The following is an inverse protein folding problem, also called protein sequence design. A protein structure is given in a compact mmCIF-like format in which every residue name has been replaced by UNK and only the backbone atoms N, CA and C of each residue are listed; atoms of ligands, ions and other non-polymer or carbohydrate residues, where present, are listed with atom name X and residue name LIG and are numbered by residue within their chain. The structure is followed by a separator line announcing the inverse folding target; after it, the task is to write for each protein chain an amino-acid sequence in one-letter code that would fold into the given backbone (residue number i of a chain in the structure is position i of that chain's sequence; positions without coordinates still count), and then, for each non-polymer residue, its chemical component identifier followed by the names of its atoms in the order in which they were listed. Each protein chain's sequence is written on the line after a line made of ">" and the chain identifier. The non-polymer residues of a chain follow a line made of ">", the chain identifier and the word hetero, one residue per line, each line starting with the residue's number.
data_IF_619185943201
#
_entry.id   IF_619185943201
#
_cell.length_a   1.000
_cell.length_b   1.000
_cell.length_c   1.000
_cell.angle_alpha   90.00
_cell.angle_beta   90.00
_cell.angle_gamma   90.00
#
_symmetry.space_group_name_H-M   'P 1'
#
loop_
_entity.id
_entity.type
_entity.pdbx_description
1 polymer ?
#
# COMPACT_ATOMS: atom_id res chain seq x y z
N UNK A 1 -0.93 17.23 41.68
CA UNK A 1 -2.13 17.52 40.17
C UNK A 1 -1.21 17.62 38.76
N UNK A 2 -0.02 17.86 38.48
CA UNK A 2 0.95 17.59 37.34
C UNK A 2 1.07 16.40 36.49
N UNK A 3 0.82 15.44 37.03
CA UNK A 3 0.99 14.19 36.46
C UNK A 3 -0.20 13.32 36.05
N UNK A 4 -1.27 13.82 35.98
CA UNK A 4 -2.03 13.37 36.00
C UNK A 4 -2.62 13.30 34.03
N UNK A 5 -2.60 14.59 33.63
CA UNK A 5 -2.38 15.48 32.36
C UNK A 5 -1.49 14.83 31.65
N UNK A 6 -0.25 14.20 31.88
CA UNK A 6 0.20 14.05 31.12
C UNK A 6 0.63 12.65 30.80
N UNK A 7 0.09 11.70 31.47
CA UNK A 7 -0.21 10.03 31.89
C UNK A 7 -1.54 10.19 30.12
N UNK A 8 -2.67 10.68 30.33
CA UNK A 8 -3.41 11.16 29.32
C UNK A 8 -3.17 11.24 28.13
N UNK A 9 -1.95 12.85 27.98
CA UNK A 9 -1.56 13.06 26.62
C UNK A 9 -0.78 11.81 26.09
N UNK A 10 -0.42 11.11 26.83
CA UNK A 10 1.18 10.01 26.03
C UNK A 10 0.02 8.69 25.58
N UNK A 11 -1.13 8.07 26.38
CA UNK A 11 -2.11 7.13 26.25
C UNK A 11 -3.04 7.69 24.50
N UNK A 12 -3.05 8.85 24.62
CA UNK A 12 -4.14 9.36 23.16
C UNK A 12 -3.19 9.42 22.07
N UNK A 13 -1.62 9.62 22.78
CA UNK A 13 -0.84 9.78 21.53
C UNK A 13 -0.50 8.37 20.97
N UNK A 14 -0.50 7.36 21.71
CA UNK A 14 -0.40 6.04 21.70
C UNK A 14 -1.43 5.60 20.64
N UNK A 15 -2.71 6.12 21.11
CA UNK A 15 -4.03 5.18 20.52
C UNK A 15 -3.82 6.30 18.88
N UNK A 16 -3.65 7.34 19.00
CA UNK A 16 -3.81 8.17 17.17
C UNK A 16 -2.61 7.20 16.46
N UNK A 17 -1.53 7.06 17.11
CA UNK A 17 -0.52 5.82 16.13
C UNK A 17 -0.75 4.64 15.90
N UNK A 18 -1.58 4.06 17.14
CA UNK A 18 -1.97 2.41 16.32
C UNK A 18 -3.28 2.77 15.50
N UNK A 19 -4.37 3.99 15.50
CA UNK A 19 -4.89 4.00 14.95
C UNK A 19 -4.81 4.60 14.03
N UNK A 20 -3.32 4.92 12.90
CA UNK A 20 -2.58 5.41 11.86
C UNK A 20 -2.42 4.30 11.24
N UNK A 21 -1.74 3.38 11.87
CA UNK A 21 -1.33 2.00 11.56
C UNK A 21 -2.46 0.80 11.51
N UNK A 22 -3.65 1.10 11.60
CA UNK A 22 -4.83 0.17 11.26
C UNK A 22 -5.10 0.91 10.06
N UNK A 23 -5.19 1.88 10.32
CA UNK A 23 -5.17 2.58 8.33
C UNK A 23 -4.69 2.22 7.39
N UNK A 24 -3.04 2.10 7.62
CA UNK A 24 -2.71 2.09 6.84
C UNK A 24 -2.53 0.24 6.18
N UNK A 25 -2.67 -0.33 7.41
CA UNK A 25 -3.11 -2.09 7.30
C UNK A 25 -4.18 -2.08 6.13
N UNK A 26 -5.32 -1.56 6.40
CA UNK A 26 -6.89 -1.50 5.70
C UNK A 26 -6.78 -0.86 4.37
N UNK A 27 -5.44 -0.16 3.83
CA UNK A 27 -5.26 0.52 2.70
C UNK A 27 -4.01 -0.25 2.07
N UNK A 28 -3.53 -1.27 2.80
CA UNK A 28 -2.53 -2.33 1.97
C UNK A 28 -3.43 -3.31 1.91
N UNK A 29 -4.37 -3.53 2.53
CA UNK A 29 -4.85 -5.17 2.30
C UNK A 29 -6.18 -4.74 1.00
N UNK A 30 -6.81 -3.35 0.89
CA UNK A 30 -7.45 -3.06 -0.22
C UNK A 30 -6.53 -2.97 -1.71
N UNK A 31 -5.20 -2.68 -1.39
CA UNK A 31 -4.62 -2.69 -2.66
C UNK A 31 -4.50 -3.87 -3.15
N UNK A 32 -4.04 -4.28 -2.07
CA UNK A 32 -4.24 -6.13 -2.15
C UNK A 32 -5.55 -6.76 -3.49
N UNK A 33 -6.41 -6.44 -2.92
CA UNK A 33 -7.99 -6.85 -3.89
C UNK A 33 -7.40 -6.14 -5.57
N UNK A 34 -7.17 -4.87 -5.23
CA UNK A 34 -7.02 -3.98 -6.37
C UNK A 34 -5.62 -4.76 -7.43
N UNK A 35 -4.42 -5.28 -7.19
CA UNK A 35 -3.38 -5.74 -7.66
C UNK A 35 -4.13 -7.84 -8.39
N UNK A 36 -5.17 -8.25 -7.06
CA UNK A 36 -5.58 -9.25 -7.64
C UNK A 36 -6.46 -8.84 -9.06
N UNK A 37 -7.28 -7.91 -9.08
CA UNK A 37 -8.15 -7.48 -10.39
C UNK A 37 -7.59 -6.84 -11.71
N UNK A 38 -6.39 -6.83 -11.10
CA UNK A 38 -5.69 -5.85 -12.46
C UNK A 38 -5.02 -7.19 -12.60
N UNK A 39 -4.51 -7.73 -12.24
CA UNK A 39 -3.80 -9.49 -13.17
C UNK A 39 -4.46 -9.72 -13.55
N UNK A 40 -6.26 -10.42 -12.80
CA UNK A 40 -7.35 -11.04 -13.52
C UNK A 40 -7.42 -10.26 -15.26
N UNK A 41 -7.43 -8.80 -14.75
CA UNK A 41 -7.86 -8.28 -16.40
C UNK A 41 -6.50 -8.27 -17.42
N UNK A 42 -5.29 -8.41 -16.46
CA UNK A 42 -4.32 -8.34 -18.01
C UNK A 42 -4.09 -9.66 -18.31
N UNK A 43 -4.74 -10.73 -17.67
CA UNK A 43 -4.66 -11.99 -18.12
C UNK A 43 -5.92 -12.09 -18.77
N UNK A 44 -6.97 -11.20 -19.08
CA UNK A 44 -7.83 -11.86 -19.64
C UNK A 44 -8.13 -11.71 -21.18
N UNK A 45 -8.72 -12.73 -21.77
CA UNK A 45 -8.90 -12.82 -23.51
C UNK A 45 -8.85 -11.35 -24.50
N UNK A 46 -9.59 -10.48 -23.51
CA UNK A 46 -9.47 -8.98 -24.65
C UNK A 46 -8.21 -8.58 -24.50
N UNK A 47 -6.92 -9.27 -23.40
CA UNK A 47 -5.41 -8.60 -23.51
C UNK A 47 -4.67 -9.40 -24.18
N UNK A 48 -5.18 -10.37 -24.94
CA UNK A 48 -3.80 -11.55 -25.95
C UNK A 48 -3.60 -10.64 -26.60
N UNK A 49 -2.42 -10.63 -26.70
CA UNK A 49 -1.42 -9.81 -27.38
C UNK A 49 -1.67 -9.94 -29.27
N UNK A 50 -2.44 -9.13 -30.11
CA UNK A 50 -2.38 -9.57 -30.83
C UNK A 50 -0.82 -8.92 -31.84
N UNK A 51 0.07 -8.40 -31.41
CA UNK A 51 1.18 -7.63 -31.50
C UNK A 51 2.36 -7.80 -30.70
N UNK A 52 3.58 -8.03 -31.09
CA UNK A 52 4.92 -8.19 -30.18
C UNK A 52 5.34 -6.65 -28.80
N UNK A 53 4.83 -5.48 -29.46
CA UNK A 53 4.89 -4.37 -28.73
C UNK A 53 3.86 -4.47 -27.39
N UNK A 54 2.40 -4.77 -27.66
CA UNK A 54 1.63 -5.39 -26.37
C UNK A 54 1.82 -5.76 -25.71
N UNK A 55 2.61 -6.89 -25.98
CA UNK A 55 3.07 -8.06 -25.25
C UNK A 55 3.90 -8.01 -24.43
N UNK A 56 5.14 -6.80 -25.01
CA UNK A 56 6.60 -6.49 -23.91
C UNK A 56 6.02 -5.25 -22.89
N UNK A 57 4.75 -4.85 -23.10
CA UNK A 57 4.19 -4.16 -22.21
C UNK A 57 3.67 -4.81 -21.08
N UNK A 58 3.16 -5.59 -21.69
CA UNK A 58 1.93 -6.39 -20.84
C UNK A 58 2.64 -6.68 -19.71
N UNK A 59 4.08 -7.83 -19.85
CA UNK A 59 5.18 -8.34 -19.59
C UNK A 59 5.88 -7.11 -18.37
N UNK A 60 6.38 -5.60 -18.50
CA UNK A 60 6.72 -5.56 -17.56
C UNK A 60 5.55 -4.82 -16.78
N UNK A 61 4.28 -4.86 -16.75
CA UNK A 61 3.55 -4.57 -15.97
C UNK A 61 3.30 -5.29 -15.20
N UNK A 62 2.91 -6.64 -15.56
CA UNK A 62 3.51 -8.30 -15.04
C UNK A 62 4.32 -7.64 -13.73
N UNK A 63 5.71 -7.88 -14.53
CA UNK A 63 6.74 -7.94 -13.22
C UNK A 63 6.51 -6.38 -12.12
N UNK A 64 6.21 -5.66 -12.78
CA UNK A 64 6.19 -4.20 -11.90
C UNK A 64 5.09 -4.10 -10.67
N UNK A 65 3.73 -4.78 -11.35
CA UNK A 65 2.43 -5.43 -10.24
C UNK A 65 3.56 -6.26 -9.35
N UNK A 66 3.97 -7.48 -9.65
CA UNK A 66 4.41 -8.36 -8.75
C UNK A 66 5.54 -7.98 -7.87
N UNK A 67 6.54 -6.87 -8.02
CA UNK A 67 7.64 -6.60 -7.35
C UNK A 67 6.81 -5.32 -6.36
N UNK A 68 5.76 -4.62 -6.62
CA UNK A 68 5.15 -3.96 -5.95
C UNK A 68 4.77 -4.68 -4.71
N UNK A 69 4.06 -6.25 -5.18
CA UNK A 69 3.46 -6.98 -4.03
C UNK A 69 3.97 -7.38 -3.30
N UNK A 70 5.24 -7.42 -3.74
CA UNK A 70 6.75 -8.00 -2.72
C UNK A 70 7.11 -6.90 -1.79
N UNK A 71 6.87 -5.47 -2.14
CA UNK A 71 7.26 -4.40 -1.37
C UNK A 71 5.83 -4.34 -0.28
N UNK A 72 5.20 -4.74 -0.55
CA UNK A 72 3.41 -4.34 0.23
C UNK A 72 4.14 -5.34 1.22
N UNK A 73 4.22 -6.20 0.83
CA UNK A 73 4.25 -7.46 1.92
C UNK A 73 5.63 -6.84 2.79
N UNK A 74 6.51 -6.74 2.63
CA UNK A 74 7.50 -5.95 3.16
C UNK A 74 6.89 -4.87 4.19
N UNK A 75 6.44 -4.10 3.70
CA UNK A 75 5.62 -3.18 4.65
C UNK A 75 4.68 -3.54 5.60
N UNK A 76 3.92 -4.09 5.16
CA UNK A 76 2.74 -4.94 6.19
C UNK A 76 3.45 -5.72 7.32
N UNK A 77 4.61 -6.22 7.48
CA UNK A 77 5.27 -6.75 7.94
C UNK A 77 6.38 -5.77 9.11
N UNK A 78 6.65 -4.96 8.26
CA UNK A 78 7.20 -3.69 8.97
C UNK A 78 6.28 -2.73 10.10
N UNK A 79 5.18 -2.73 9.18
CA UNK A 79 4.02 -2.39 10.41
C UNK A 79 3.50 -3.32 11.53
N UNK A 80 3.25 -4.19 11.05
CA UNK A 80 2.71 -5.32 12.21
C UNK A 80 4.35 -5.41 13.75
N UNK A 81 5.29 -5.21 12.55
CA UNK A 81 6.38 -5.18 14.04
C UNK A 81 6.31 -4.02 14.84
N UNK A 82 5.82 -2.95 14.13
CA UNK A 82 5.83 -1.67 15.06
C UNK A 82 4.66 -1.78 16.02
N UNK A 83 3.42 -2.16 15.67
CA UNK A 83 2.10 -2.21 16.56
C UNK A 83 2.22 -3.17 17.76
N UNK A 84 3.12 -4.40 17.37
CA UNK A 84 3.54 -5.26 18.50
C UNK A 84 4.59 -3.91 19.46
N UNK A 85 5.08 -3.54 18.90
CA UNK A 85 6.23 -2.56 19.99
C UNK A 85 4.73 -1.70 20.90
N UNK A 86 4.11 -1.22 20.15
CA UNK A 86 3.43 0.28 20.55
C UNK A 86 2.82 -0.05 22.14
N UNK A 87 1.99 -1.98 21.92
CA UNK A 87 1.65 -2.34 22.96
C UNK A 87 2.74 -2.05 24.22
N UNK A 88 3.72 -2.54 24.46
CA UNK A 88 4.99 -2.57 25.25
C UNK A 88 5.10 -0.79 25.77
N UNK A 89 5.17 0.59 24.96
CA UNK A 89 5.01 1.59 25.50
C UNK A 89 4.31 2.17 26.70
N UNK A 90 3.19 1.65 26.92
CA UNK A 90 2.14 2.39 27.38
C UNK A 90 2.74 1.91 28.67
N UNK A 91 3.87 1.04 29.21
CA UNK A 91 4.38 0.57 30.72
C UNK A 91 5.36 1.15 30.54
N UNK A 92 6.05 2.27 29.84
CA UNK A 92 7.68 2.41 29.54
C UNK A 92 7.77 3.91 30.32
N UNK A 93 8.45 4.26 30.56
CA UNK A 93 8.63 5.28 31.40
C UNK A 93 10.19 6.37 31.10
N UNK A 94 11.11 5.40 30.01
CA UNK A 94 11.68 5.91 29.15
C UNK A 94 11.99 6.58 27.83
N UNK A 95 12.40 7.95 28.28
CA UNK A 95 12.50 9.28 27.11
C UNK A 95 12.98 8.44 25.80
N UNK A 96 13.84 7.88 26.03
CA UNK A 96 14.65 6.99 24.87
C UNK A 96 13.90 6.57 23.98
N UNK A 97 13.13 5.56 24.63
CA UNK A 97 12.47 4.48 23.92
C UNK A 97 11.67 5.28 23.17
N UNK A 98 10.63 6.21 23.76
CA UNK A 98 9.26 6.81 23.08
C UNK A 98 9.94 7.76 21.88
N UNK A 99 11.54 8.76 22.11
CA UNK A 99 12.28 8.83 20.64
C UNK A 99 12.18 8.16 19.69
N UNK A 100 12.87 6.74 20.16
CA UNK A 100 13.11 5.71 18.96
C UNK A 100 11.60 5.32 18.31
N UNK A 101 10.97 5.43 19.29
CA UNK A 101 9.32 4.69 18.36
C UNK A 101 9.02 5.59 17.70
N UNK A 102 9.17 7.00 17.85
CA UNK A 102 8.19 8.21 16.94
C UNK A 102 9.65 7.70 15.92
N UNK A 103 10.45 7.78 15.59
CA UNK A 103 11.34 7.74 14.53
C UNK A 103 11.56 7.10 13.82
N UNK A 104 11.01 5.56 14.37
CA UNK A 104 10.29 4.34 13.65
C UNK A 104 8.95 4.75 13.14
N UNK A 105 7.81 5.41 13.81
CA UNK A 105 6.59 5.47 12.81
C UNK A 105 6.92 6.63 11.94
N UNK A 106 7.79 8.02 11.97
CA UNK A 106 8.00 8.85 10.78
C UNK A 106 8.64 7.87 9.70
N UNK A 107 9.48 7.36 10.07
CA UNK A 107 9.71 6.16 8.75
C UNK A 107 9.17 5.24 7.97
N UNK A 108 8.15 4.33 8.90
CA UNK A 108 7.17 3.58 8.11
C UNK A 108 6.09 4.99 7.83
N UNK A 109 6.07 5.57 8.21
CA UNK A 109 5.06 6.63 7.10
C UNK A 109 5.76 7.32 5.80
N UNK A 110 6.82 7.53 6.06
CA UNK A 110 7.74 7.94 4.99
C UNK A 110 7.40 6.82 3.68
N UNK A 111 7.42 5.63 4.45
CA UNK A 111 7.84 4.56 3.28
C UNK A 111 6.28 4.30 2.85
N UNK A 112 5.16 3.99 3.28
CA UNK A 112 3.77 4.22 3.26
C UNK A 112 3.54 5.33 2.23
N UNK A 113 4.23 6.48 2.33
CA UNK A 113 3.69 7.77 1.39
C UNK A 113 4.26 7.26 -0.07
N UNK A 114 5.51 6.36 -0.06
CA UNK A 114 6.42 6.45 -0.72
C UNK A 114 5.89 4.90 -1.90
N UNK A 115 5.54 4.17 -1.07
CA UNK A 115 5.16 2.70 -1.95
C UNK A 115 3.38 3.03 -2.26
N UNK A 116 2.64 3.83 -1.34
CA UNK A 116 1.24 4.57 -2.22
C UNK A 116 1.51 5.11 -3.10
N UNK A 117 2.62 6.33 -3.55
CA UNK A 117 2.47 6.93 -4.83
C UNK A 117 2.90 6.03 -5.99
N UNK A 118 3.94 5.56 -6.06
CA UNK A 118 4.40 4.42 -6.48
C UNK A 118 3.46 3.14 -6.86
N UNK A 119 2.38 3.19 -6.22
CA UNK A 119 1.89 2.04 -6.49
C UNK A 119 0.54 2.77 -7.66
N UNK A 120 0.51 3.53 -7.33
CA UNK A 120 -0.39 4.65 -7.94
C UNK A 120 -0.31 5.00 -9.15
N UNK A 121 0.48 5.36 -9.46
CA UNK A 121 1.44 5.76 -10.59
C UNK A 121 1.35 4.47 -11.59
N UNK A 122 1.79 3.64 -11.21
CA UNK A 122 1.59 2.36 -12.07
C UNK A 122 0.28 1.50 -12.03
N UNK A 123 -1.06 2.16 -11.13
CA UNK A 123 -2.15 2.11 -11.78
C UNK A 123 -2.03 2.33 -12.85
N UNK A 124 -2.08 3.89 -12.65
CA UNK A 124 -2.75 5.04 -13.77
C UNK A 124 -1.61 4.54 -15.15
N UNK A 125 -0.63 4.06 -15.04
CA UNK A 125 -0.09 3.46 -16.84
C UNK A 125 -0.94 2.55 -16.59
N UNK A 126 -1.04 1.32 -16.18
CA UNK A 126 -1.77 0.09 -16.39
C UNK A 126 -3.42 0.54 -16.90
N UNK A 127 -3.82 1.31 -16.56
CA UNK A 127 -5.33 1.60 -16.60
C UNK A 127 -5.67 2.32 -18.04
N UNK A 128 -4.42 3.54 -18.27
CA UNK A 128 -4.12 4.22 -19.79
C UNK A 128 -4.01 2.98 -20.70
N UNK A 129 -2.82 2.06 -20.42
CA UNK A 129 -2.78 0.88 -21.12
C UNK A 129 -4.20 -0.05 -21.80
N UNK A 130 -4.86 -0.40 -20.54
CA UNK A 130 -5.89 -1.28 -20.68
C UNK A 130 -7.38 -0.72 -21.16
N UNK A 131 -7.19 0.88 -20.83
CA UNK A 131 -8.06 1.56 -21.52
C UNK A 131 -8.11 1.98 -23.16
N UNK A 132 -6.97 2.18 -23.66
CA UNK A 132 -6.57 1.62 -25.00
C UNK A 132 -6.79 0.43 -26.00
N UNK A 133 -6.54 -0.29 -24.86
CA UNK A 133 -7.02 -1.70 -25.41
C UNK A 133 -8.58 -2.20 -25.76
N UNK A 134 -9.40 -2.03 -24.49
CA UNK A 134 -10.77 -2.02 -24.41
C UNK A 134 -11.30 -1.57 -25.73
N UNK A 135 -11.09 0.09 -25.83
CA UNK A 135 -12.01 0.94 -27.05
C UNK A 135 -11.20 0.04 -28.40
N UNK A 136 -10.07 -0.49 -28.24
CA UNK A 136 -9.71 -1.14 -30.04
C UNK A 136 -10.69 -2.79 -30.11
N UNK A 137 -10.90 -3.00 -28.91
CA UNK A 137 -11.69 -4.26 -28.79
C UNK A 137 -13.64 -3.90 -28.69
N UNK A 138 -13.58 -2.53 -28.55
CA UNK A 138 -15.27 -2.57 -28.71
C UNK A 138 -16.15 -2.88 -29.57
N UNK A 139 -17.05 -3.80 -29.67
CA UNK A 139 -18.05 -4.55 -30.75
C UNK A 139 -18.09 -3.01 -31.30
N UNK A 140 -18.10 -3.42 -32.81
CA UNK A 140 -19.67 -2.43 -33.44
C UNK A 140 -20.34 -3.27 -33.74
N UNK A 141 -21.50 -2.45 -32.75
CA UNK A 141 -23.07 -3.11 -33.31
C UNK A 141 -23.25 -2.82 -34.65
N UNK A 142 -23.46 -3.56 -35.17
CA UNK A 142 -24.24 -3.23 -36.39
C UNK A 142 -25.58 -3.74 -35.89
N UNK A 143 -26.43 -2.92 -35.81
CA UNK A 143 -27.93 -3.09 -35.88
C UNK A 143 -29.11 -2.62 -37.19
#
# INVERSE_FOLDING_TARGET
>A
MKNLNKTEEHEKKVEELYFELQSWKSNLNFINDEVIFIDHLLNSYVFEPDTPHLFQSLADYEKRLKKSNENKILLLKSIQKHENSLGGILECDSTIRQHELYQKQDKLKAEMVDYTSKYRDLKAEIFKYASGILKKHKPTNHE
#
